data_IF_124886092668
#
_entry.id   IF_124886092668
#
_cell.length_a   1.000
_cell.length_b   1.000
_cell.length_c   1.000
_cell.angle_alpha   90.00
_cell.angle_beta   90.00
_cell.angle_gamma   90.00
#
_symmetry.space_group_name_H-M   'P 1'
#
loop_
_entity.id
_entity.type
_entity.pdbx_description
1 polymer ?
#
# COMPACT_ATOMS: atom_id res chain seq x y z
N UNK A 1 7.13 -6.58 28.43
CA UNK A 1 7.25 -5.70 27.51
C UNK A 1 5.85 -4.51 27.33
N UNK A 2 5.99 -3.53 28.14
CA UNK A 2 4.86 -2.52 27.88
C UNK A 2 4.89 -2.02 26.20
N UNK A 3 4.07 -2.04 25.74
CA UNK A 3 3.61 -1.75 24.46
C UNK A 3 3.01 -0.03 24.61
N UNK A 4 4.16 0.69 24.48
CA UNK A 4 3.48 2.08 24.48
C UNK A 4 2.56 2.23 23.38
N UNK A 5 1.39 2.54 24.10
CA UNK A 5 0.23 3.17 23.20
C UNK A 5 0.30 3.90 22.48
N UNK A 6 0.41 3.93 20.75
CA UNK A 6 0.55 5.13 19.79
C UNK A 6 0.25 6.39 20.49
N UNK A 7 1.35 7.43 20.36
CA UNK A 7 1.33 8.40 20.54
C UNK A 7 0.04 9.14 19.79
N UNK A 8 -0.73 9.54 20.84
CA UNK A 8 -1.96 10.68 20.22
C UNK A 8 -0.82 11.54 19.38
N UNK A 9 -1.76 11.37 18.19
CA UNK A 9 -1.23 12.72 17.15
C UNK A 9 -1.30 14.62 17.76
N UNK A 10 0.24 14.86 18.23
CA UNK A 10 0.03 16.41 19.01
C UNK A 10 -0.37 17.34 18.25
N UNK A 11 -0.23 18.40 19.27
CA UNK A 11 -1.12 19.79 18.23
C UNK A 11 -0.54 20.29 17.19
N UNK A 12 0.74 19.99 16.86
CA UNK A 12 1.49 20.30 15.70
C UNK A 12 1.30 19.30 14.38
N UNK A 13 1.41 18.36 14.88
CA UNK A 13 0.66 17.09 13.84
C UNK A 13 -0.72 17.63 13.37
N UNK A 14 -1.41 17.49 13.83
CA UNK A 14 -2.98 18.03 13.24
C UNK A 14 -3.06 19.76 13.20
N UNK A 15 -1.78 20.76 13.38
CA UNK A 15 -1.84 22.05 12.28
C UNK A 15 -1.72 21.47 11.15
N UNK A 16 -0.65 21.02 11.14
CA UNK A 16 0.37 20.04 10.04
C UNK A 16 -0.86 19.30 9.04
N UNK A 17 -1.50 18.44 9.45
CA UNK A 17 -2.70 17.64 8.33
C UNK A 17 -3.50 19.01 7.86
N UNK A 18 -3.89 19.55 8.67
CA UNK A 18 -4.94 20.95 8.71
C UNK A 18 -4.78 21.56 7.13
N UNK A 19 -3.44 21.75 6.75
CA UNK A 19 -2.79 22.91 6.43
C UNK A 19 -2.72 21.94 4.90
N UNK A 20 -2.62 20.84 4.92
CA UNK A 20 -2.45 19.90 3.68
C UNK A 20 -3.93 20.01 2.92
N UNK A 21 -3.27 20.54 1.50
CA UNK A 21 -4.29 20.78 0.47
C UNK A 21 -4.49 19.46 -0.67
N UNK A 22 -5.47 18.61 0.12
CA UNK A 22 -5.50 17.15 -0.60
C UNK A 22 -6.67 17.04 -1.59
N UNK A 23 -7.88 18.38 -1.66
CA UNK A 23 -8.45 18.31 -2.35
C UNK A 23 -8.68 17.76 -4.06
N UNK A 24 -7.83 18.85 -4.61
CA UNK A 24 -7.49 18.55 -5.93
C UNK A 24 -7.23 17.26 -6.32
N UNK A 25 -6.05 16.67 -5.52
CA UNK A 25 -5.53 15.21 -5.67
C UNK A 25 -6.82 14.55 -5.32
N UNK A 26 -7.63 14.46 -4.29
CA UNK A 26 -9.29 13.32 -3.80
C UNK A 26 -9.78 13.57 -5.26
N UNK A 27 -10.07 15.01 -5.72
CA UNK A 27 -10.65 15.03 -7.10
C UNK A 27 -10.00 13.84 -8.35
N UNK A 28 -9.34 13.90 -8.79
CA UNK A 28 -8.29 13.20 -9.45
C UNK A 28 -8.63 11.76 -9.22
N UNK A 29 -8.49 11.07 -8.04
CA UNK A 29 -8.79 9.98 -7.44
C UNK A 29 -10.22 9.46 -8.03
N UNK A 30 -11.18 10.26 -7.90
CA UNK A 30 -12.64 9.86 -8.19
C UNK A 30 -12.30 9.20 -9.28
N UNK A 31 -11.78 9.11 -10.64
CA UNK A 31 -11.44 8.35 -12.15
C UNK A 31 -11.16 6.83 -11.25
N UNK A 32 -10.80 6.27 -10.49
CA UNK A 32 -11.07 4.69 -9.57
C UNK A 32 -12.16 4.46 -9.32
N UNK A 33 -12.97 5.18 -8.72
CA UNK A 33 -14.61 4.53 -8.16
C UNK A 33 -15.43 3.84 -9.05
N UNK A 34 -14.58 3.51 -10.31
CA UNK A 34 -15.30 2.58 -11.02
C UNK A 34 -15.04 1.80 -10.91
N UNK A 35 -13.77 1.13 -10.83
CA UNK A 35 -12.20 0.09 -10.58
C UNK A 35 -12.69 -0.74 -9.35
N UNK A 36 -12.98 -1.73 -9.60
CA UNK A 36 -13.55 -2.89 -8.63
C UNK A 36 -11.96 -3.44 -8.24
N UNK A 37 -12.04 -3.91 -6.70
CA UNK A 37 -11.12 -4.79 -6.56
C UNK A 37 -11.26 -6.59 -6.29
N UNK A 38 -10.24 -7.23 -6.29
CA UNK A 38 -10.43 -8.32 -5.94
C UNK A 38 -10.80 -8.56 -4.48
N UNK A 39 -10.31 -7.68 -3.91
CA UNK A 39 -10.62 -7.91 -2.71
C UNK A 39 -11.28 -7.52 -1.98
N UNK A 40 -12.85 -7.20 -2.96
CA UNK A 40 -13.97 -6.12 -2.50
C UNK A 40 -13.83 -4.70 -2.61
N UNK A 41 -15.10 -3.69 -2.64
CA UNK A 41 -14.26 -2.27 -2.54
C UNK A 41 -14.10 -1.78 -4.06
N UNK A 42 -13.83 -0.57 -3.99
CA UNK A 42 -12.84 -0.13 -5.47
C UNK A 42 -11.26 0.45 -5.15
N UNK A 43 -11.09 1.17 -6.21
CA UNK A 43 -9.57 1.43 -6.25
C UNK A 43 -9.69 3.14 -5.51
N UNK A 44 -10.78 3.78 -5.75
CA UNK A 44 -10.84 5.16 -5.06
C UNK A 44 -10.59 4.86 -3.37
N UNK A 45 -11.46 4.22 -2.75
CA UNK A 45 -11.30 3.28 -1.51
C UNK A 45 -9.85 3.10 -1.26
N UNK A 46 -9.50 1.82 -2.10
CA UNK A 46 -7.84 1.86 -1.22
C UNK A 46 -7.08 2.76 -1.34
N UNK A 47 -7.21 4.18 -2.23
CA UNK A 47 -6.47 5.34 -2.07
C UNK A 47 -6.67 5.70 -1.04
N UNK A 48 -7.80 6.37 0.18
CA UNK A 48 -7.68 6.58 1.16
C UNK A 48 -7.75 6.10 2.06
N UNK A 49 -7.63 4.41 2.20
CA UNK A 49 -7.10 3.52 3.53
C UNK A 49 -6.04 3.27 3.17
N UNK A 50 -5.22 3.93 2.41
CA UNK A 50 -3.70 3.87 2.49
C UNK A 50 -3.23 5.58 3.01
N UNK A 51 -3.74 6.26 2.52
CA UNK A 51 -3.89 7.36 3.33
C UNK A 51 -4.06 7.58 4.80
N UNK A 52 -5.22 6.94 5.11
CA UNK A 52 -5.15 6.72 6.76
C UNK A 52 -4.67 5.62 7.73
N UNK A 53 -3.63 4.47 7.21
CA UNK A 53 -2.34 3.56 7.35
C UNK A 53 -1.53 5.47 7.42
N UNK A 54 -0.72 6.04 6.75
CA UNK A 54 0.21 6.78 6.94
C UNK A 54 -0.20 8.14 7.93
N UNK A 55 -1.11 8.32 8.54
CA UNK A 55 -1.48 9.48 9.26
C UNK A 55 -1.70 8.45 10.70
N UNK A 56 -1.93 7.24 10.71
CA UNK A 56 -1.98 6.37 11.47
C UNK A 56 -0.64 6.09 12.10
N UNK A 57 0.14 5.90 11.42
CA UNK A 57 1.40 5.79 11.80
C UNK A 57 2.01 6.88 12.13
N UNK A 58 1.77 8.59 12.03
CA UNK A 58 2.43 9.58 12.65
C UNK A 58 3.42 10.46 11.01
N UNK A 59 3.29 9.94 9.82
CA UNK A 59 3.37 10.10 9.02
C UNK A 59 2.69 11.17 8.18
N UNK A 60 2.77 12.86 8.65
CA UNK A 60 1.96 13.77 8.43
C UNK A 60 2.69 14.60 7.42
N UNK A 61 3.25 14.01 5.80
CA UNK A 61 4.15 14.88 4.68
C UNK A 61 3.05 15.56 3.95
N UNK A 62 2.87 16.19 3.13
CA UNK A 62 2.19 16.77 2.15
C UNK A 62 2.28 16.13 1.11
N UNK A 63 3.39 15.97 0.58
CA UNK A 63 3.82 15.27 -0.80
C UNK A 63 3.83 13.37 -0.72
N UNK A 64 3.82 13.06 0.16
CA UNK A 64 3.63 11.55 0.75
C UNK A 64 1.82 11.69 1.07
N UNK A 65 1.49 12.42 1.68
CA UNK A 65 -0.12 12.05 1.55
C UNK A 65 -0.83 12.26 0.45
N UNK A 66 -0.70 13.32 -0.45
CA UNK A 66 -0.77 13.93 -1.89
C UNK A 66 -0.77 12.40 -2.60
N UNK A 67 0.19 12.38 -2.95
CA UNK A 67 1.20 10.98 -3.63
C UNK A 67 0.33 9.66 -2.84
N UNK A 68 -0.39 9.57 -1.86
CA UNK A 68 -0.87 8.16 -1.01
C UNK A 68 -2.34 8.29 -2.33
N UNK A 69 -3.15 9.48 -1.92
CA UNK A 69 -4.39 9.48 -2.19
C UNK A 69 -4.25 9.34 -4.21
N UNK A 70 -3.63 9.41 -4.83
CA UNK A 70 -3.61 8.99 -6.36
C UNK A 70 -2.10 8.23 -6.58
N UNK A 71 -2.11 7.32 -5.90
CA UNK A 71 -0.48 6.42 -6.29
C UNK A 71 -0.99 5.12 -7.31
N UNK A 72 -2.36 4.80 -7.40
CA UNK A 72 -2.48 3.81 -8.57
C UNK A 72 -2.79 4.57 -9.95
N UNK A 73 -3.11 5.81 -9.94
CA UNK A 73 -3.88 6.66 -11.04
C UNK A 73 -3.28 6.42 -12.07
N UNK A 74 -2.04 6.52 -11.83
CA UNK A 74 -1.51 6.33 -13.83
C UNK A 74 -1.65 4.74 -14.15
N UNK A 75 -1.41 3.39 -13.31
CA UNK A 75 -1.51 2.46 -13.40
C UNK A 75 -2.77 1.90 -13.67
N UNK A 76 -3.53 2.68 -13.38
CA UNK A 76 -5.14 1.86 -13.16
C UNK A 76 -5.94 2.61 -13.93
N UNK A 77 -5.54 4.29 -15.22
CA UNK A 77 -6.71 4.70 -15.35
C UNK A 77 -5.60 4.95 -17.17
N UNK A 78 -6.80 4.21 -17.83
CA UNK A 78 -5.81 3.91 -19.27
C UNK A 78 -5.85 5.69 -19.95
N UNK A 79 -4.74 6.20 -20.39
CA UNK A 79 -4.53 7.15 -21.24
C UNK A 79 -4.86 8.46 -20.00
N UNK A 80 -4.19 7.93 -18.89
CA UNK A 80 -4.74 9.22 -17.81
C UNK A 80 -3.69 10.63 -18.12
N UNK A 81 -4.32 11.61 -18.32
CA UNK A 81 -3.37 12.81 -18.87
C UNK A 81 -2.65 13.22 -17.40
N UNK A 82 -1.03 12.83 -17.63
CA UNK A 82 -0.64 12.81 -16.25
C UNK A 82 -0.13 14.91 -15.98
N UNK A 83 -0.41 16.03 -16.81
CA UNK A 83 -0.59 17.38 -16.69
C UNK A 83 -1.18 17.57 -15.86
N UNK A 84 -2.41 16.59 -15.94
CA UNK A 84 -3.46 17.31 -14.54
C UNK A 84 -3.06 17.23 -13.04
N UNK A 85 -1.92 16.38 -13.12
CA UNK A 85 -0.94 16.09 -11.57
C UNK A 85 -0.28 17.50 -11.76
N UNK A 86 0.60 17.85 -12.61
CA UNK A 86 1.59 18.88 -12.76
C UNK A 86 1.26 20.23 -12.36
N UNK A 87 0.00 20.61 -12.71
CA UNK A 87 -1.04 21.61 -12.98
C UNK A 87 -1.35 21.82 -11.59
N UNK A 88 -2.01 21.30 -10.33
CA UNK A 88 -2.62 21.52 -9.30
C UNK A 88 -1.85 22.45 -8.17
N UNK A 89 -0.16 22.18 -7.89
CA UNK A 89 0.03 22.86 -7.32
C UNK A 89 1.26 22.96 -6.79
N UNK A 90 2.55 24.13 -6.15
CA UNK A 90 4.38 23.99 -6.13
C UNK A 90 4.43 22.73 -5.65
N UNK A 91 4.02 21.72 -5.39
CA UNK A 91 4.32 20.47 -4.37
C UNK A 91 4.17 19.02 -5.54
N UNK A 92 3.44 20.06 -6.96
CA UNK A 92 2.90 18.76 -7.60
C UNK A 92 4.06 17.63 -8.64
N UNK A 93 5.17 18.48 -9.16
CA UNK A 93 6.04 17.75 -9.58
C UNK A 93 6.91 17.01 -8.55
N UNK A 94 7.00 16.80 -7.17
CA UNK A 94 7.28 15.91 -6.11
C UNK A 94 6.57 15.04 -6.09
N UNK A 95 5.23 15.62 -6.23
CA UNK A 95 4.24 14.28 -5.87
C UNK A 95 4.23 13.18 -7.42
N UNK A 96 4.54 14.01 -8.13
CA UNK A 96 3.92 12.93 -9.29
C UNK A 96 5.47 12.20 -9.43
N UNK A 97 6.43 12.64 -9.25
CA UNK A 97 8.15 11.68 -9.21
C UNK A 97 7.95 10.52 -8.07
N UNK A 98 7.11 10.79 -6.90
CA UNK A 98 7.21 10.08 -6.05
C UNK A 98 6.25 8.62 -6.44
N UNK A 99 4.96 9.80 -7.20
CA UNK A 99 3.89 8.25 -7.40
C UNK A 99 4.91 7.43 -8.85
N UNK A 100 5.44 7.73 -9.71
CA UNK A 100 6.26 7.28 -10.27
C UNK A 100 7.12 6.59 -9.99
N UNK A 101 7.77 6.41 -8.88
CA UNK A 101 8.29 5.43 -8.30
C UNK A 101 7.98 4.28 -7.43
N UNK A 102 6.32 4.19 -7.23
CA UNK A 102 5.75 3.21 -6.74
C UNK A 102 4.30 2.72 -7.67
N UNK A 103 4.74 3.41 -9.00
CA UNK A 103 4.07 3.00 -10.28
C UNK A 103 4.56 1.72 -11.39
N UNK A 104 4.18 0.37 -11.38
CA UNK A 104 4.60 -0.14 -11.72
C UNK A 104 4.84 0.19 -13.71
N UNK A 105 5.67 0.37 -14.38
CA UNK A 105 6.06 -0.11 -15.74
C UNK A 105 5.14 -1.35 -16.54
N UNK A 106 4.22 -0.94 -17.40
CA UNK A 106 3.97 -2.06 -18.34
C UNK A 106 4.60 -2.46 -19.34
N UNK A 107 4.37 -3.96 -19.08
CA UNK A 107 5.43 -5.27 -19.26
C UNK A 107 6.33 -5.76 -18.29
N UNK A 108 6.83 -4.68 -16.93
CA UNK A 108 7.39 -5.20 -15.99
C UNK A 108 7.13 -6.14 -15.26
N UNK A 109 8.11 -7.48 -15.42
CA UNK A 109 7.90 -7.64 -14.26
C UNK A 109 7.19 -7.58 -12.66
N UNK A 110 6.59 -8.00 -11.78
CA UNK A 110 6.35 -7.43 -11.05
C UNK A 110 7.54 -7.52 -9.37
N UNK A 111 8.16 -8.81 -9.67
CA UNK A 111 9.25 -9.02 -8.99
C UNK A 111 10.60 -8.15 -8.95
N UNK A 112 10.55 -7.41 -10.47
CA UNK A 112 11.39 -6.78 -10.44
C UNK A 112 11.27 -5.50 -9.96
N UNK A 113 9.76 -5.22 -10.58
CA UNK A 113 9.33 -3.60 -9.97
C UNK A 113 9.46 -3.24 -8.35
N UNK A 114 9.11 -4.64 -7.45
CA UNK A 114 9.60 -4.51 -6.10
C UNK A 114 11.27 -4.52 -5.46
N UNK A 115 11.84 -5.54 -6.80
CA UNK A 115 13.74 -5.24 -6.07
C UNK A 115 13.50 -3.72 -6.31
N UNK A 116 13.19 -3.27 -7.55
CA UNK A 116 13.63 -1.89 -7.52
C UNK A 116 13.20 -0.66 -6.79
N UNK A 117 12.28 -0.99 -6.30
CA UNK A 117 11.80 0.31 -4.61
C UNK A 117 12.99 -0.50 -3.69
N UNK A 118 13.11 -1.71 -3.57
CA UNK A 118 14.17 -2.62 -1.85
C UNK A 118 15.50 -1.68 -2.26
N UNK A 119 16.03 -1.48 -3.60
CA UNK A 119 17.57 -0.98 -4.07
C UNK A 119 17.19 0.16 -3.77
N UNK A 120 16.08 1.13 -5.02
CA UNK A 120 16.44 2.41 -5.11
C UNK A 120 15.51 3.41 -5.23
N UNK A 121 14.52 2.63 -4.20
CA UNK A 121 13.11 3.62 -3.98
C UNK A 121 13.72 4.46 -3.18
N UNK A 122 13.09 6.07 -3.09
CA UNK A 122 13.10 6.83 -2.35
C UNK A 122 12.92 6.22 -0.58
N UNK A 123 12.74 7.09 0.76
CA UNK A 123 12.67 6.68 1.90
C UNK A 123 11.04 7.04 1.64
N UNK A 124 10.22 8.42 1.04
CA UNK A 124 9.24 8.30 0.74
C UNK A 124 8.21 7.29 0.13
N UNK A 125 8.95 6.97 -1.06
CA UNK A 125 8.25 5.43 -1.98
C UNK A 125 8.18 4.56 -1.35
N UNK A 126 9.59 3.63 -0.12
CA UNK A 126 9.22 2.63 0.89
C UNK A 126 8.45 2.90 1.99
N UNK A 127 7.85 4.05 2.27
CA UNK A 127 6.77 3.85 3.15
C UNK A 127 5.77 4.39 2.72
N UNK A 128 5.30 4.82 1.44
CA UNK A 128 4.09 5.05 0.79
C UNK A 128 3.80 3.45 0.44
N UNK A 129 4.53 2.69 -0.02
CA UNK A 129 4.58 0.53 -0.37
C UNK A 129 4.29 0.50 0.76
N UNK A 130 4.87 0.61 1.91
CA UNK A 130 4.62 -0.17 3.25
C UNK A 130 3.02 0.06 3.58
N UNK A 131 2.38 1.21 3.35
CA UNK A 131 1.26 2.19 3.77
C UNK A 131 0.27 1.05 2.73
N UNK A 132 0.67 1.00 1.44
CA UNK A 132 -0.45 0.56 0.50
C UNK A 132 -0.34 -1.23 0.92
N UNK A 133 0.77 -1.92 0.99
CA UNK A 133 0.43 -3.26 1.34
C UNK A 133 0.21 -3.60 2.74
N UNK A 134 -0.30 -3.00 3.90
CA UNK A 134 -0.43 -2.58 4.67
C UNK A 134 -2.28 -2.90 4.48
N UNK A 135 -3.01 -1.75 4.01
CA UNK A 135 -4.19 -1.68 3.52
C UNK A 135 -4.82 -2.89 2.38
N UNK A 136 -3.97 -3.39 1.77
CA UNK A 136 -4.22 -4.33 0.75
C UNK A 136 -4.05 -5.88 1.69
N UNK A 137 -3.56 -6.02 2.69
CA UNK A 137 -3.37 -6.91 3.31
C UNK A 137 -4.48 -7.26 4.68
N UNK A 138 -5.20 -6.10 4.96
CA UNK A 138 -6.20 -5.62 6.10
C UNK A 138 -7.57 -6.49 4.88
N UNK A 139 -7.29 -5.68 3.64
CA UNK A 139 -8.67 -6.07 2.79
C UNK A 139 -8.56 -7.51 1.81
N UNK A 140 -7.32 -8.23 2.77
CA UNK A 140 -7.54 -9.31 1.59
C UNK A 140 -7.97 -10.79 3.11
N UNK A 141 -8.12 -9.88 4.22
CA UNK A 141 -10.01 -10.90 4.30
C UNK A 141 -10.81 -11.27 3.61
N UNK A 142 -11.45 -10.38 3.02
CA UNK A 142 -12.40 -10.30 2.52
C UNK A 142 -11.92 -11.46 1.19
N UNK A 143 -11.35 -11.86 0.82
CA UNK A 143 -10.72 -12.60 -0.64
C UNK A 143 -11.12 -14.10 -0.12
N UNK A 144 -11.75 -14.72 -0.90
CA UNK A 144 -11.86 -16.08 -0.78
C UNK A 144 -10.83 -17.47 -2.04
N UNK A 145 -10.46 -16.71 -2.68
CA UNK A 145 -9.01 -17.80 -3.11
C UNK A 145 -8.31 -17.96 -2.14
N UNK A 146 -7.85 -19.03 -1.66
CA UNK A 146 -6.70 -19.33 -0.71
C UNK A 146 -5.56 -19.49 -1.90
N UNK A 147 -5.44 -19.44 -2.93
CA UNK A 147 -4.18 -19.74 -3.65
C UNK A 147 -3.34 -17.84 -3.85
N UNK A 148 -4.67 -17.38 -4.25
CA UNK A 148 -4.39 -15.88 -4.04
C UNK A 148 -3.59 -14.91 -2.27
N UNK A 149 -4.51 -15.87 -1.35
CA UNK A 149 -4.13 -15.06 -0.47
C UNK A 149 -2.50 -15.64 0.22
N UNK A 150 -2.20 -16.69 -0.15
CA UNK A 150 -0.52 -17.52 0.14
C UNK A 150 0.69 -16.96 -1.15
N UNK A 151 -0.24 -16.56 -2.06
CA UNK A 151 0.77 -15.87 -2.83
C UNK A 151 0.96 -14.68 -2.37
N UNK A 152 -0.12 -13.73 -2.08
CA UNK A 152 0.19 -12.35 -1.57
C UNK A 152 0.59 -12.27 -0.43
N UNK A 153 0.54 -13.16 0.58
CA UNK A 153 1.75 -13.74 1.84
C UNK A 153 2.99 -13.54 1.44
N UNK A 154 3.27 -14.75 0.37
CA UNK A 154 4.81 -15.16 0.29
C UNK A 154 5.37 -13.82 -0.27
N UNK A 155 4.50 -12.83 -0.81
CA UNK A 155 5.08 -11.64 -2.01
C UNK A 155 5.49 -10.79 -0.91
N UNK A 156 4.72 -10.71 -0.06
CA UNK A 156 4.74 -9.50 1.05
C UNK A 156 5.53 -9.66 1.83
N UNK A 157 6.49 -11.64 2.38
CA UNK A 157 7.41 -11.79 2.78
C UNK A 157 8.33 -11.47 2.78
N UNK A 158 8.69 -12.12 1.25
CA UNK A 158 10.36 -12.02 0.42
C UNK A 158 10.11 -10.24 0.44
N UNK A 159 9.46 -9.50 -0.37
CA UNK A 159 9.45 -7.91 -0.79
C UNK A 159 9.18 -7.19 -0.17
N UNK A 160 8.17 -7.10 0.87
CA UNK A 160 7.67 -5.76 1.72
C UNK A 160 8.48 -5.68 3.03
N UNK A 161 8.60 -7.14 3.89
CA UNK A 161 8.95 -7.38 5.29
C UNK A 161 10.66 -6.18 5.16
N UNK A 162 11.39 -6.61 4.01
CA UNK A 162 12.65 -6.22 4.40
C UNK A 162 12.60 -4.64 4.39
N UNK A 163 11.58 -4.30 3.35
CA UNK A 163 10.96 -2.62 3.01
C UNK A 163 10.93 -2.03 4.22
N UNK A 164 9.91 -2.77 5.00
CA UNK A 164 8.95 -2.10 5.96
C UNK A 164 10.22 -2.13 7.88
N UNK A 165 11.33 -3.26 7.36
CA UNK A 165 11.79 -3.37 8.60
C UNK A 165 12.94 -2.57 8.68
N UNK A 166 13.16 -1.38 7.27
CA UNK A 166 14.61 -0.23 6.98
C UNK A 166 13.72 0.54 7.19
N UNK A 167 12.62 0.73 7.21
CA UNK A 167 11.92 2.02 7.10
C UNK A 167 10.93 2.64 8.36
N UNK A 168 10.02 1.69 9.01
CA UNK A 168 9.45 1.78 10.07
C UNK A 168 8.75 0.39 10.58
N UNK A 169 9.93 0.20 12.36
CA UNK A 169 9.53 -1.10 12.55
C UNK A 169 8.31 -1.67 13.08
N UNK A 170 7.24 -0.22 13.34
CA UNK A 170 5.67 -0.51 13.62
C UNK A 170 5.60 -1.11 12.37
N UNK A 171 5.26 -0.51 11.23
CA UNK A 171 4.59 -1.26 10.21
C UNK A 171 5.00 -2.97 9.74
N UNK A 172 6.35 -3.14 10.25
CA UNK A 172 6.72 -4.42 10.27
C UNK A 172 6.06 -5.03 10.69
N UNK A 173 5.97 -4.83 12.30
CA UNK A 173 5.20 -6.01 12.95
C UNK A 173 4.11 -5.88 12.68
N UNK A 174 3.01 -4.80 12.15
CA UNK A 174 1.59 -4.68 11.92
C UNK A 174 1.74 -5.92 10.78
N UNK A 175 2.56 -5.97 9.37
CA UNK A 175 2.63 -6.42 8.33
C UNK A 175 2.65 -7.82 8.75
N UNK A 176 4.02 -8.62 9.76
CA UNK A 176 3.93 -9.63 9.95
C UNK A 176 2.74 -10.20 10.71
N UNK A 177 1.73 -9.78 11.69
CA UNK A 177 0.55 -10.01 12.25
C UNK A 177 -0.54 -10.23 11.44
N UNK A 178 -0.03 -9.33 10.21
CA UNK A 178 -1.35 -9.72 9.08
C UNK A 178 -1.51 -10.79 8.24
N UNK A 179 0.33 -10.97 7.96
CA UNK A 179 0.52 -12.05 7.16
C UNK A 179 0.54 -13.38 8.10
N UNK A 180 0.37 -13.50 9.89
CA UNK A 180 0.51 -14.93 10.51
C UNK A 180 -1.21 -14.72 10.11
N UNK A 181 -2.01 -13.72 10.46
CA UNK A 181 -3.47 -13.83 10.35
C UNK A 181 -4.27 -14.41 9.21
N UNK A 182 -3.47 -13.92 7.82
CA UNK A 182 -3.46 -14.68 6.73
C UNK A 182 -3.42 -16.38 6.27
N UNK A 183 -2.44 -16.63 6.72
CA UNK A 183 -1.88 -18.03 6.97
C UNK A 183 -2.69 -19.10 8.01
N UNK A 184 -3.12 -18.26 9.32
CA UNK A 184 -3.82 -19.07 10.09
C UNK A 184 -5.20 -19.30 9.56
N UNK A 185 -5.61 -18.30 8.41
CA UNK A 185 -7.22 -18.60 8.03
C UNK A 185 -6.76 -19.77 7.06
N UNK A 186 -5.59 -19.88 6.12
CA UNK A 186 -5.58 -20.75 5.30
C UNK A 186 -4.98 -22.45 6.14
N UNK A 187 -4.60 -21.99 7.01
CA UNK A 187 -4.79 -23.59 7.87
C UNK A 187 -6.21 -24.52 8.25
N UNK A 188 -6.63 -22.92 8.90
CA UNK A 188 -8.63 -23.63 9.50
C UNK A 188 -9.40 -24.27 8.48
N UNK A 189 -9.28 -23.16 6.92
CA UNK A 189 -9.70 -23.71 5.62
C UNK A 189 -9.39 -25.12 5.23
N UNK A 190 -8.30 -25.57 5.66
CA UNK A 190 -7.49 -26.93 5.19
C UNK A 190 -6.74 -26.60 3.76
N UNK A 191 -6.51 -25.77 3.35
CA UNK A 191 -6.11 -25.60 1.98
C UNK A 191 -4.68 -25.94 2.13
N UNK A 192 -3.99 -25.85 3.21
CA UNK A 192 -2.51 -25.97 3.40
C UNK A 192 -2.29 -27.63 3.44
N UNK A 193 -3.21 -28.23 4.06
CA UNK A 193 -3.10 -29.74 4.56
C UNK A 193 -3.67 -30.05 2.64
N UNK A 194 -4.47 -29.99 1.76
CA UNK A 194 -4.65 -30.22 0.51
C UNK A 194 -3.62 -30.23 -0.49
N UNK A 195 -3.25 -29.29 -0.26
CA UNK A 195 -2.12 -28.84 -1.18
C UNK A 195 -0.98 -29.76 -0.57
N UNK A 196 -0.09 -30.29 0.82
CA UNK A 196 1.01 -30.81 1.47
C UNK A 196 0.24 -32.44 1.04
N UNK A 197 -0.99 -32.94 0.50
CA UNK A 197 -1.55 -34.26 0.05
C UNK A 197 -1.00 -33.86 -1.72
N UNK A 198 -1.71 -33.04 -2.26
CA UNK A 198 -1.03 -33.03 -3.94
C UNK A 198 0.42 -33.39 -4.15
N UNK A 199 1.60 -32.39 -3.10
CA UNK A 199 2.77 -32.65 -3.34
C UNK A 199 3.61 -33.71 -3.06
N UNK A 200 3.07 -34.87 -1.79
CA UNK A 200 3.37 -36.23 -1.92
C UNK A 200 3.07 -36.96 -3.08
N UNK A 201 1.74 -36.88 -3.61
CA UNK A 201 1.44 -38.02 -5.01
C UNK A 201 2.31 -37.28 -5.74
N UNK A 202 2.81 -36.41 -6.14
CA UNK A 202 3.18 -36.10 -7.53
C UNK A 202 4.77 -36.08 -7.47
#
# INVERSE_FOLDING_TARGET
MQTEKPARMNTEAMLQLKGIYLAPYLQLATALIGKSRQDGGNMFRHQIDTMGVLIDYGYIDSVLLKASVIHDLIEDVADFDHKRILEIDSESQEVYDLVLEVTKKEGQLKSDYLRGIIEHGSPKAKILKCADRISNMISLGFVTNPAFIERYCDETEYFILPIALAVDYNMYQELISLIITRRRYLEDCGYLDKKRAELKNA
#
